data_IF_366025830051
#
_entry.id   IF_366025830051
#
_cell.length_a   1.000
_cell.length_b   1.000
_cell.length_c   1.000
_cell.angle_alpha   90.00
_cell.angle_beta   90.00
_cell.angle_gamma   90.00
#
_symmetry.space_group_name_H-M   'P 1'
#
loop_
_entity.id
_entity.type
_entity.pdbx_description
1 polymer ?
#
# COMPACT_ATOMS: atom_id res chain seq x y z
N UNK A 1 4.72 0.83 -12.04
CA UNK A 1 4.44 1.82 -13.25
C UNK A 1 5.02 1.37 -14.15
N UNK A 2 6.37 2.43 -14.18
CA UNK A 2 7.81 2.59 -14.59
C UNK A 2 7.95 0.85 -15.22
N UNK A 3 8.05 0.19 -14.22
CA UNK A 3 9.24 -1.11 -14.50
C UNK A 3 8.27 -2.05 -15.40
N UNK A 4 7.13 -1.87 -15.46
CA UNK A 4 6.25 -2.26 -16.51
C UNK A 4 5.05 -1.90 -17.31
N UNK A 5 6.37 -0.64 -18.05
CA UNK A 5 5.51 0.34 -18.89
C UNK A 5 4.21 0.46 -19.26
N UNK A 6 3.19 0.77 -17.44
CA UNK A 6 2.14 1.09 -16.80
C UNK A 6 2.27 2.65 -17.24
N UNK A 7 1.68 3.29 -18.27
CA UNK A 7 0.89 4.67 -17.59
C UNK A 7 0.04 5.13 -16.93
N UNK A 8 0.35 5.98 -15.49
CA UNK A 8 -0.77 6.17 -14.70
C UNK A 8 -1.37 7.52 -15.39
N UNK A 9 -1.80 7.78 -16.41
CA UNK A 9 -2.45 8.92 -17.07
C UNK A 9 -3.65 8.80 -17.06
N UNK A 10 -4.76 8.86 -16.25
CA UNK A 10 -6.21 8.80 -16.70
C UNK A 10 -6.17 8.82 -15.34
N UNK A 11 -7.53 10.19 -15.28
CA UNK A 11 -7.71 10.61 -13.94
C UNK A 11 -9.18 10.19 -13.91
N UNK A 12 -9.60 9.80 -12.84
CA UNK A 12 -10.71 8.81 -12.72
C UNK A 12 -10.99 8.38 -11.14
N UNK A 13 -12.05 7.52 -10.32
CA UNK A 13 -12.19 7.30 -9.53
C UNK A 13 -11.98 8.01 -8.10
N UNK A 14 -11.57 9.87 -8.14
CA UNK A 14 -10.95 10.08 -7.34
C UNK A 14 -9.07 9.86 -7.68
N UNK A 15 -8.72 9.63 -8.31
CA UNK A 15 -7.55 8.70 -8.50
C UNK A 15 -6.68 8.84 -9.52
N UNK A 16 -5.26 9.04 -9.83
CA UNK A 16 -4.59 8.76 -10.99
C UNK A 16 -4.75 6.91 -11.09
N UNK A 17 -4.95 6.93 -12.20
CA UNK A 17 -4.73 5.16 -12.76
C UNK A 17 -4.75 4.81 -14.04
N UNK A 18 -4.20 3.78 -14.02
CA UNK A 18 -3.56 3.12 -15.19
C UNK A 18 -3.33 1.64 -15.18
N UNK A 19 -3.80 1.30 -16.58
CA UNK A 19 -3.96 -0.50 -16.96
C UNK A 19 -3.22 -0.65 -17.89
N UNK A 20 -2.71 -1.72 -17.40
CA UNK A 20 -1.69 -3.00 -18.23
C UNK A 20 -1.33 -4.42 -17.59
N UNK A 21 -0.49 -4.60 -17.79
CA UNK A 21 -0.27 -6.37 -17.65
C UNK A 21 0.95 -6.34 -16.37
N UNK A 22 0.97 -7.08 -15.40
CA UNK A 22 2.20 -7.42 -14.99
C UNK A 22 2.28 -8.82 -14.97
N UNK A 23 3.37 -9.47 -16.08
CA UNK A 23 3.30 -10.87 -15.96
C UNK A 23 2.31 -11.31 -17.07
N UNK A 24 1.04 -11.90 -16.62
CA UNK A 24 0.42 -12.61 -17.43
C UNK A 24 -1.31 -12.11 -17.00
N UNK A 25 -1.50 -11.31 -15.50
CA UNK A 25 -2.39 -10.44 -14.90
C UNK A 25 -2.18 -8.99 -15.70
N UNK A 26 -4.06 -8.54 -16.14
CA UNK A 26 -4.64 -7.60 -15.97
C UNK A 26 -4.63 -7.04 -14.64
N UNK A 27 -4.03 -5.87 -14.98
CA UNK A 27 -3.86 -5.26 -13.50
C UNK A 27 -4.52 -3.14 -13.83
N UNK A 28 -5.03 -3.09 -12.71
CA UNK A 28 -5.35 -1.50 -12.65
C UNK A 28 -4.17 -0.95 -11.49
N UNK A 29 -3.39 -0.36 -11.25
CA UNK A 29 -2.71 0.51 -10.58
C UNK A 29 -3.28 1.69 -10.13
N UNK A 30 -3.89 1.96 -9.03
CA UNK A 30 -4.47 3.20 -8.77
C UNK A 30 -3.50 3.93 -7.54
N UNK A 31 -3.46 5.42 -7.64
CA UNK A 31 -2.84 6.12 -6.79
C UNK A 31 -4.03 7.50 -6.81
N UNK A 32 -4.32 7.12 -5.18
CA UNK A 32 -5.57 8.20 -4.77
C UNK A 32 -4.96 9.36 -4.57
N UNK A 33 -6.18 10.53 -5.16
CA UNK A 33 -5.79 12.09 -4.94
C UNK A 33 -6.73 12.56 -3.79
N UNK A 34 -7.45 11.81 -3.18
CA UNK A 34 -7.95 12.20 -2.00
C UNK A 34 -7.14 12.41 -1.11
N UNK A 35 -7.59 13.52 0.40
CA UNK A 35 -6.78 13.39 1.41
C UNK A 35 -6.85 12.03 2.09
N UNK A 36 -5.70 11.81 3.02
CA UNK A 36 -5.84 10.05 3.09
C UNK A 36 -7.04 9.86 4.05
N UNK A 37 -7.17 11.12 4.76
CA UNK A 37 -8.79 10.08 5.93
C UNK A 37 -9.93 10.42 4.50
N UNK A 38 -9.76 9.94 3.45
CA UNK A 38 -10.88 9.68 2.47
C UNK A 38 -10.43 8.92 1.63
N UNK A 39 -9.62 7.73 1.76
CA UNK A 39 -9.07 6.99 0.98
C UNK A 39 -10.64 5.67 0.61
N UNK A 40 -11.08 5.80 1.45
CA UNK A 40 -12.02 5.05 0.71
C UNK A 40 -12.83 4.94 -0.15
N UNK A 41 -12.99 6.34 -0.50
CA UNK A 41 -14.01 6.99 -1.34
C UNK A 41 -13.60 7.00 -2.41
N UNK A 42 -12.09 6.47 -3.11
CA UNK A 42 -11.14 6.34 -4.07
C UNK A 42 -11.42 4.80 -4.20
N UNK A 43 -11.17 3.93 -3.54
CA UNK A 43 -11.35 2.45 -3.65
C UNK A 43 -12.62 2.06 -3.57
N UNK A 44 -13.42 2.12 -3.17
CA UNK A 44 -14.88 1.50 -3.02
C UNK A 44 -15.18 2.23 -4.51
N UNK A 45 -15.30 3.50 -4.97
CA UNK A 45 -15.23 3.71 -6.34
C UNK A 45 -14.47 2.39 -7.43
N UNK A 46 -13.71 2.17 -7.53
CA UNK A 46 -12.81 1.88 -8.62
C UNK A 46 -13.48 0.18 -7.95
N UNK A 47 -13.62 -0.23 -6.52
CA UNK A 47 -14.15 -1.75 -6.50
C UNK A 47 -15.42 -2.19 -7.09
N UNK A 48 -16.64 -1.04 -7.06
CA UNK A 48 -17.89 -1.21 -7.86
C UNK A 48 -18.08 -1.10 -9.04
N UNK A 49 -17.15 -0.08 -9.90
CA UNK A 49 -16.63 -0.46 -11.21
C UNK A 49 -16.34 -1.30 -11.58
N UNK A 50 -15.46 -1.74 -11.09
CA UNK A 50 -14.64 -3.08 -11.99
C UNK A 50 -14.83 -4.27 -11.10
N UNK A 51 -16.24 -4.44 -10.53
CA UNK A 51 -16.77 -5.40 -9.94
C UNK A 51 -15.37 -6.17 -9.09
N UNK A 52 -14.67 -5.68 -8.27
CA UNK A 52 -13.74 -6.02 -7.99
C UNK A 52 -14.11 -7.05 -6.76
N UNK A 53 -13.51 -8.31 -6.25
CA UNK A 53 -13.96 -8.86 -5.06
C UNK A 53 -12.83 -8.25 -4.11
N UNK A 54 -12.62 -7.63 -2.52
CA UNK A 54 -11.44 -7.32 -1.94
C UNK A 54 -10.26 -8.18 -1.45
N UNK A 55 -11.27 -9.74 -1.20
CA UNK A 55 -10.30 -10.34 -0.67
C UNK A 55 -9.39 -11.07 -1.76
N UNK A 56 -9.65 -11.53 -2.76
CA UNK A 56 -8.86 -11.70 -4.18
C UNK A 56 -8.39 -11.12 -5.30
N UNK A 57 -8.67 -9.42 -5.35
CA UNK A 57 -8.45 -8.72 -6.34
C UNK A 57 -7.99 -7.49 -6.12
N UNK A 58 -8.04 -7.40 -4.88
CA UNK A 58 -7.24 -5.65 -4.10
C UNK A 58 -6.26 -6.24 -3.24
N UNK A 59 -5.40 -5.34 -4.10
CA UNK A 59 -4.40 -4.78 -2.87
C UNK A 59 -3.94 -3.81 -2.57
N UNK A 60 -3.96 -3.62 -1.19
CA UNK A 60 -3.53 -1.82 -0.61
C UNK A 60 -2.40 -1.89 -0.25
N UNK A 61 -1.13 -0.98 -0.64
CA UNK A 61 -0.07 -0.73 -0.27
C UNK A 61 0.04 0.98 0.13
N UNK A 62 0.33 0.82 1.75
CA UNK A 62 0.71 1.87 2.34
C UNK A 62 2.19 1.87 3.61
N UNK A 63 2.00 3.02 3.56
CA UNK A 63 2.86 3.34 4.61
C UNK A 63 2.59 3.06 6.30
N UNK A 64 3.75 2.56 6.87
CA UNK A 64 3.90 2.18 8.54
C UNK A 64 4.90 1.91 9.34
N UNK A 65 4.65 3.35 9.76
CA UNK A 65 5.40 4.37 11.22
C UNK A 65 5.98 3.39 12.25
N UNK A 66 4.95 2.25 12.45
CA UNK A 66 5.90 1.02 13.50
C UNK A 66 6.66 0.38 13.09
N UNK A 67 6.90 0.29 11.20
CA UNK A 67 7.92 -0.62 11.10
C UNK A 67 8.98 -0.01 10.49
N UNK A 68 10.64 -0.55 10.52
CA UNK A 68 11.81 0.34 10.09
C UNK A 68 11.79 0.20 8.91
N UNK A 69 12.37 1.82 8.61
CA UNK A 69 12.68 1.99 7.14
C UNK A 69 12.91 1.23 6.22
N UNK A 70 11.87 1.13 4.71
CA UNK A 70 12.10 0.56 4.27
C UNK A 70 11.88 -1.30 4.59
N UNK A 71 11.78 -1.63 5.74
CA UNK A 71 10.63 -2.81 6.19
C UNK A 71 9.82 -3.31 5.26
N UNK A 72 9.35 -4.43 4.79
CA UNK A 72 8.00 -5.14 3.66
C UNK A 72 7.03 -6.00 5.21
N UNK A 73 6.12 -5.63 5.00
CA UNK A 73 5.26 -6.52 5.45
C UNK A 73 3.84 -6.50 5.04
N UNK A 74 3.51 -8.28 4.93
CA UNK A 74 2.45 -8.49 3.85
C UNK A 74 1.54 -8.91 4.70
N UNK A 75 -0.04 -8.59 4.82
CA UNK A 75 -1.17 -8.94 5.45
C UNK A 75 -2.35 -9.47 4.92
N UNK A 76 -3.25 -10.71 5.20
CA UNK A 76 -3.81 -11.10 3.94
C UNK A 76 -5.54 -10.09 4.90
N UNK A 77 -5.83 -9.57 6.37
CA UNK A 77 -6.21 -9.48 6.49
C UNK A 77 -5.71 -8.45 8.38
N UNK A 78 -6.59 -7.78 8.58
CA UNK A 78 -6.20 -6.93 9.84
C UNK A 78 -7.22 -5.87 10.09
N UNK A 79 -6.70 -5.12 11.29
CA UNK A 79 -7.18 -3.58 11.73
C UNK A 79 -6.43 -2.37 10.93
N UNK A 80 -6.79 -1.35 11.29
CA UNK A 80 -6.11 -0.16 10.62
C UNK A 80 -5.05 0.18 11.71
N UNK A 81 -4.64 0.06 12.67
CA UNK A 81 -3.79 0.05 13.41
C UNK A 81 -3.40 1.47 13.43
N UNK A 82 -4.14 1.90 13.85
CA UNK A 82 -4.27 3.93 13.75
C UNK A 82 -4.08 4.31 12.69
N UNK A 83 -3.95 4.07 11.49
CA UNK A 83 -3.92 4.98 10.06
C UNK A 83 -5.24 4.78 9.75
N UNK A 84 -5.32 6.30 8.93
CA UNK A 84 -6.58 7.18 9.02
C UNK A 84 -6.82 6.29 7.19
N UNK A 85 -5.95 6.48 6.30
CA UNK A 85 -6.50 5.83 5.18
C UNK A 85 -6.94 4.51 5.08
N UNK A 86 -6.55 3.54 6.01
CA UNK A 86 -6.90 2.30 6.11
C UNK A 86 -8.47 2.12 7.00
N UNK A 87 -8.40 3.04 8.15
CA UNK A 87 -9.87 3.35 9.02
C UNK A 87 -11.02 3.40 7.48
N UNK A 88 -10.49 4.14 6.72
CA UNK A 88 -11.68 5.04 6.14
C UNK A 88 -12.10 3.65 4.19
N UNK A 89 -10.80 3.42 4.32
CA UNK A 89 -10.66 1.74 3.22
C UNK A 89 -11.83 0.46 4.25
N UNK A 90 -11.68 0.53 5.51
CA UNK A 90 -12.19 -0.60 6.03
C UNK A 90 -14.23 -0.07 6.14
N UNK A 91 -14.42 1.10 6.60
CA UNK A 91 -15.81 1.32 6.37
C UNK A 91 -16.42 1.31 5.20
N UNK A 92 -15.86 1.58 4.12
CA UNK A 92 -16.27 2.30 2.66
C UNK A 92 -16.56 0.50 1.81
N UNK A 93 -15.73 -0.30 2.59
CA UNK A 93 -15.68 -1.83 2.34
C UNK A 93 -16.47 -2.43 3.03
N UNK A 94 -16.56 -2.18 4.20
CA UNK A 94 -17.24 -3.14 5.30
C UNK A 94 -16.83 -4.62 6.06
N UNK A 95 -15.57 -4.57 5.93
CA UNK A 95 -14.97 -5.28 6.36
C UNK A 95 -12.97 -5.17 6.39
N UNK A 96 -12.61 -6.05 7.19
CA UNK A 96 -11.00 -5.80 7.22
C UNK A 96 -10.36 -7.10 6.28
N UNK A 97 -11.21 -7.70 5.48
CA UNK A 97 -10.49 -8.94 4.89
C UNK A 97 -9.86 -8.47 3.07
N UNK A 98 -9.08 -7.74 3.40
CA UNK A 98 -8.48 -7.68 1.65
C UNK A 98 -6.61 -7.60 2.37
N UNK A 99 -6.67 -8.14 1.10
CA UNK A 99 -4.58 -8.15 1.45
C UNK A 99 -3.70 -6.86 1.15
N UNK A 100 -2.95 -6.39 1.82
CA UNK A 100 -1.93 -5.44 2.46
C UNK A 100 -0.99 -5.26 2.10
N UNK A 101 0.24 -4.01 1.80
CA UNK A 101 1.48 -4.50 2.12
C UNK A 101 1.67 -3.37 2.68
N UNK A 102 2.59 -3.33 3.93
CA UNK A 102 2.56 -2.29 4.52
C UNK A 102 4.36 -1.98 4.51
N UNK A 103 4.73 -0.65 4.09
CA UNK A 103 5.84 -0.44 3.60
C UNK A 103 6.45 0.43 5.25
N UNK A 104 7.71 0.45 5.68
CA UNK A 104 8.26 1.10 7.14
C UNK A 104 8.95 2.50 6.64
N UNK A 105 7.92 3.20 7.54
CA UNK A 105 8.52 4.90 7.59
C UNK A 105 9.34 4.92 8.15
N UNK A 106 9.56 4.24 9.59
CA UNK A 106 9.89 4.59 10.82
C UNK A 106 9.20 5.08 12.13
N UNK A 107 9.90 4.89 13.20
CA UNK A 107 9.03 5.64 14.13
C UNK A 107 9.23 7.10 14.20
N UNK A 108 8.02 7.77 14.66
CA UNK A 108 8.22 9.13 15.02
C UNK A 108 8.90 9.50 15.84
N UNK A 109 10.24 10.32 15.74
CA UNK A 109 10.14 10.98 17.18
C UNK A 109 9.60 11.78 17.64
N UNK A 110 9.36 11.68 19.04
CA UNK A 110 8.70 11.79 20.18
C UNK A 110 8.53 13.97 19.86
N UNK A 111 9.13 14.12 19.45
CA UNK A 111 9.04 15.96 19.34
C UNK A 111 8.85 16.28 18.24
N UNK A 112 8.54 15.54 17.08
CA UNK A 112 7.41 15.82 15.79
C UNK A 112 5.98 15.38 15.82
N UNK A 113 5.53 16.28 15.60
CA UNK A 113 3.75 15.83 14.81
C UNK A 113 3.59 14.95 13.83
N UNK A 114 2.76 14.29 14.02
CA UNK A 114 2.42 13.10 13.59
C UNK A 114 2.47 13.21 11.75
N UNK A 115 1.45 14.24 11.85
CA UNK A 115 1.63 14.48 10.07
C UNK A 115 2.54 15.34 9.58
N UNK A 116 3.07 16.09 10.34
CA UNK A 116 4.68 16.98 9.38
C UNK A 116 5.48 15.42 9.48
N UNK A 117 5.49 14.84 10.21
CA UNK A 117 6.89 13.64 10.12
C UNK A 117 6.45 12.90 8.81
N UNK A 118 4.88 12.59 9.12
CA UNK A 118 4.31 11.28 7.42
C UNK A 118 4.54 12.57 6.16
N UNK A 119 4.47 13.95 6.06
CA UNK A 119 4.76 14.22 5.00
C UNK A 119 5.88 14.79 5.18
N UNK A 120 6.96 14.61 5.61
CA UNK A 120 8.64 15.33 5.47
C UNK A 120 9.24 14.38 4.66
N UNK A 121 10.11 14.75 4.39
CA UNK A 121 10.99 13.77 3.40
C UNK A 121 11.91 12.89 3.77
N UNK A 122 12.48 11.56 3.09
CA UNK A 122 13.55 11.07 3.65
C UNK A 122 14.70 11.54 3.09
N UNK A 123 15.50 11.17 4.41
CA UNK A 123 17.18 11.32 3.81
C UNK A 123 17.60 10.32 2.92
N UNK A 124 18.74 10.78 2.51
CA UNK A 124 19.31 9.43 1.37
C UNK A 124 19.40 8.35 1.55
N UNK A 125 19.86 7.86 2.84
CA UNK A 125 19.90 6.73 3.33
C UNK A 125 18.28 5.90 3.15
N UNK A 126 17.64 6.91 3.93
CA UNK A 126 15.95 6.29 4.56
C UNK A 126 15.52 5.55 2.70
N UNK A 127 15.58 6.70 1.53
CA UNK A 127 15.01 7.02 0.42
C UNK A 127 15.78 5.47 -0.60
N UNK A 128 16.91 5.24 0.29
CA UNK A 128 17.42 3.89 -0.81
C UNK A 128 16.64 2.49 0.28
N UNK A 129 16.48 2.50 1.17
CA UNK A 129 16.08 1.92 1.82
C UNK A 129 14.40 1.17 1.46
N UNK A 130 13.54 2.61 1.35
CA UNK A 130 12.24 2.72 0.93
C UNK A 130 12.34 2.35 -0.74
N UNK A 131 13.24 2.24 -1.39
CA UNK A 131 13.28 2.27 -2.70
C UNK A 131 13.17 0.57 -3.04
N UNK A 132 14.22 0.17 -2.11
CA UNK A 132 14.44 -1.21 -2.17
C UNK A 132 13.35 -2.39 -1.44
N UNK A 133 12.42 -1.53 -0.45
CA UNK A 133 11.31 -1.95 -0.25
C UNK A 133 10.35 -1.88 -1.25
N UNK A 134 10.14 -0.98 -2.05
CA UNK A 134 8.85 -0.65 -2.96
C UNK A 134 9.33 -2.05 -4.37
N UNK A 135 10.66 -2.18 -3.95
CA UNK A 135 11.21 -3.04 -5.27
C UNK A 135 10.73 -4.53 -4.62
N UNK A 136 10.93 -5.28 -3.67
CA UNK A 136 10.23 -6.25 -2.79
C UNK A 136 9.16 -6.54 -2.59
N UNK A 137 8.53 -5.63 -2.50
CA UNK A 137 7.03 -5.26 -2.72
C UNK A 137 6.07 -5.96 -3.94
N UNK A 138 7.02 -4.91 -4.81
CA UNK A 138 6.35 -5.36 -6.31
C UNK A 138 6.51 -7.13 -7.12
N UNK A 139 7.64 -7.70 -6.21
CA UNK A 139 8.17 -8.61 -6.57
C UNK A 139 7.35 -10.12 -6.00
N UNK A 140 6.57 -10.31 -4.66
CA UNK A 140 5.52 -10.70 -4.15
C UNK A 140 4.34 -10.90 -5.01
N UNK A 141 4.53 -12.02 -5.98
CA UNK A 141 3.75 -12.35 -6.66
C UNK A 141 2.92 -13.55 -6.39
N UNK A 142 2.96 -14.06 -5.08
CA UNK A 142 1.66 -15.27 -4.55
C UNK A 142 1.86 -14.24 -2.91
N UNK A 143 0.51 -13.93 -2.82
CA UNK A 143 0.66 -13.78 -1.44
C UNK A 143 0.84 -14.27 0.00
N UNK A 144 0.82 -15.60 -0.18
CA UNK A 144 1.32 -16.48 1.01
C UNK A 144 2.62 -16.96 1.11
N UNK A 145 3.09 -16.91 0.11
CA UNK A 145 4.88 -17.11 -0.38
C UNK A 145 5.19 -15.77 0.11
N UNK A 146 5.04 -14.83 -0.18
CA UNK A 146 5.22 -13.83 -0.11
C UNK A 146 4.94 -13.14 1.85
N UNK A 147 4.29 -13.24 2.10
CA UNK A 147 3.77 -13.57 3.71
C UNK A 147 5.03 -14.20 4.54
N UNK A 148 5.13 -15.77 4.14
CA UNK A 148 6.16 -16.17 4.61
C UNK A 148 7.87 -16.16 4.49
N UNK A 149 7.80 -15.75 3.49
CA UNK A 149 9.20 -15.20 3.17
C UNK A 149 9.01 -13.57 3.86
N UNK A 150 8.40 -12.57 3.40
CA UNK A 150 8.94 -11.15 4.22
C UNK A 150 8.48 -10.86 5.64
N UNK A 151 7.85 -12.07 6.04
CA UNK A 151 7.66 -11.49 7.43
C UNK A 151 8.38 -12.55 8.62
N UNK A 152 9.02 -13.68 7.68
CA UNK A 152 10.54 -14.28 8.16
C UNK A 152 11.42 -13.47 8.84
N UNK A 153 12.09 -13.12 7.89
CA UNK A 153 13.23 -11.95 7.95
C UNK A 153 13.19 -11.30 9.16
N UNK A 154 11.85 -10.74 9.76
CA UNK A 154 12.04 -9.91 11.44
C UNK A 154 12.10 -10.93 12.55
N UNK A 155 11.81 -12.28 12.37
CA UNK A 155 12.51 -13.07 13.52
C UNK A 155 14.13 -13.72 13.64
N UNK A 156 14.75 -13.25 13.04
CA UNK A 156 16.19 -13.42 13.03
C UNK A 156 17.29 -12.20 12.87
N UNK A 157 16.65 -11.38 13.28
CA UNK A 157 17.20 -10.27 13.27
C UNK A 157 16.74 -9.41 14.95
#
# INVERSE_FOLDING_TARGET
ADKYNIDMDTKKHRAFIGKGMIGREKVILAKPQTYMNLSGESIISLVQYYKIDPEQELIVIYDDISLDVGAVRIRAKGSAGGHNGIKNIIAHLGGQVFPRIKLGEGEKPSRYDLADYVLGHFTKAERELVEEGCKSAVHAGDMQAAMNEYNRKKKEE
#
